data_IF_236988177781
#
_entry.id   IF_236988177781
#
_cell.length_a   1.000
_cell.length_b   1.000
_cell.length_c   1.000
_cell.angle_alpha   90.00
_cell.angle_beta   90.00
_cell.angle_gamma   90.00
#
_symmetry.space_group_name_H-M   'P 1'
#
loop_
_entity.id
_entity.type
_entity.pdbx_description
1 polymer ?
#
# COMPACT_ATOMS: atom_id res chain seq x y z
N UNK A 1 41.91 -33.90 69.60
CA UNK A 1 42.73 -34.07 67.91
C UNK A 1 42.13 -33.37 67.98
N UNK A 2 42.78 -32.56 67.44
CA UNK A 2 41.71 -30.96 66.80
C UNK A 2 41.85 -31.45 65.47
N UNK A 3 41.84 -30.94 64.53
CA UNK A 3 41.97 -31.03 62.53
C UNK A 3 42.55 -29.46 62.18
N UNK A 4 43.83 -29.44 61.87
CA UNK A 4 44.58 -28.60 61.27
C UNK A 4 44.24 -28.23 60.18
N UNK A 5 43.19 -27.65 59.77
CA UNK A 5 42.47 -26.99 58.29
C UNK A 5 43.88 -25.89 57.96
N UNK A 6 45.01 -26.27 57.28
CA UNK A 6 45.70 -25.59 56.53
C UNK A 6 45.16 -25.14 55.44
N UNK A 7 44.90 -23.85 55.08
CA UNK A 7 44.19 -22.94 53.96
C UNK A 7 45.70 -22.73 53.54
N UNK A 8 45.56 -23.09 52.00
CA UNK A 8 46.51 -22.57 50.78
C UNK A 8 46.56 -21.07 50.90
N UNK A 9 48.01 -20.84 51.20
CA UNK A 9 48.32 -19.13 51.68
C UNK A 9 47.72 -18.54 49.80
N UNK A 10 47.55 -17.38 50.13
CA UNK A 10 47.01 -16.01 49.53
C UNK A 10 48.27 -16.30 47.98
N UNK A 11 47.74 -16.44 46.59
CA UNK A 11 48.69 -16.15 45.73
C UNK A 11 49.17 -17.48 45.66
N UNK A 12 49.50 -18.66 46.56
CA UNK A 12 50.15 -20.06 46.50
C UNK A 12 50.18 -20.88 45.54
N UNK A 13 48.58 -20.76 44.30
CA UNK A 13 48.34 -21.32 43.16
C UNK A 13 48.21 -20.36 42.37
N UNK A 14 49.39 -20.48 41.18
CA UNK A 14 49.96 -19.32 40.39
C UNK A 14 49.70 -20.25 39.32
N UNK A 15 49.40 -19.61 37.68
CA UNK A 15 48.68 -20.19 37.29
C UNK A 15 49.77 -21.22 36.24
N UNK A 16 51.14 -20.74 36.26
CA UNK A 16 52.06 -22.49 36.01
C UNK A 16 52.09 -23.37 36.71
N UNK A 17 51.33 -23.58 37.95
CA UNK A 17 51.09 -24.67 38.96
C UNK A 17 49.99 -25.49 38.51
N UNK A 18 49.27 -24.86 37.50
CA UNK A 18 47.78 -25.94 36.85
C UNK A 18 48.38 -26.20 35.88
N UNK A 19 48.61 -27.57 35.95
CA UNK A 19 49.00 -28.19 34.18
C UNK A 19 47.89 -27.39 33.65
N UNK A 20 48.10 -28.09 31.82
CA UNK A 20 46.87 -27.43 31.14
C UNK A 20 46.05 -28.73 31.00
N UNK A 21 46.42 -30.47 31.73
CA UNK A 21 45.29 -31.40 31.70
C UNK A 21 45.18 -31.59 33.41
N UNK A 22 45.28 -30.80 34.33
CA UNK A 22 44.55 -30.93 35.33
C UNK A 22 43.60 -31.64 35.67
N UNK A 23 42.96 -32.55 36.13
CA UNK A 23 41.88 -32.34 36.33
C UNK A 23 41.07 -31.95 37.38
N UNK A 24 41.30 -30.49 37.65
CA UNK A 24 40.46 -29.68 38.43
C UNK A 24 39.30 -29.78 38.12
N UNK A 25 38.49 -30.58 39.21
CA UNK A 25 37.25 -31.16 39.53
C UNK A 25 36.27 -29.95 39.93
N UNK A 26 35.50 -29.47 38.89
CA UNK A 26 35.11 -27.99 39.23
C UNK A 26 34.26 -28.06 40.28
N UNK A 27 33.46 -29.44 40.64
CA UNK A 27 32.62 -30.12 41.79
C UNK A 27 33.21 -29.86 43.25
N UNK A 28 34.41 -29.59 43.13
CA UNK A 28 35.80 -29.23 44.15
C UNK A 28 35.97 -27.57 44.54
N UNK A 29 35.65 -27.14 43.52
CA UNK A 29 35.78 -25.56 43.50
C UNK A 29 34.20 -25.37 44.14
N UNK A 30 34.10 -24.43 44.76
CA UNK A 30 32.97 -24.11 45.31
C UNK A 30 31.82 -23.82 44.90
N UNK A 31 30.93 -24.71 44.86
CA UNK A 31 30.39 -25.49 43.38
C UNK A 31 29.04 -24.49 43.66
N UNK A 32 29.31 -22.94 43.95
CA UNK A 32 27.99 -22.82 44.48
C UNK A 32 27.47 -21.05 43.22
N UNK A 33 26.83 -20.30 43.33
CA UNK A 33 25.85 -19.01 42.78
C UNK A 33 26.97 -18.61 41.67
N UNK A 34 28.35 -18.55 41.93
CA UNK A 34 29.42 -17.59 41.30
C UNK A 34 29.94 -18.18 39.65
N UNK A 35 29.07 -19.31 39.11
CA UNK A 35 29.20 -19.59 38.19
C UNK A 35 28.06 -20.20 36.97
N UNK A 36 27.88 -19.96 35.99
CA UNK A 36 26.83 -20.62 35.39
C UNK A 36 26.95 -21.91 35.08
N UNK A 37 26.27 -23.03 35.40
CA UNK A 37 26.19 -24.28 35.01
C UNK A 37 25.79 -24.96 33.57
N UNK A 38 26.64 -25.64 33.36
CA UNK A 38 25.62 -26.14 32.22
C UNK A 38 24.37 -26.70 31.76
N UNK A 39 23.94 -27.76 33.50
CA UNK A 39 22.73 -28.14 33.63
C UNK A 39 21.96 -27.03 33.90
N UNK A 40 22.12 -25.64 34.22
CA UNK A 40 21.03 -24.72 34.53
C UNK A 40 20.59 -24.47 35.70
N UNK A 41 21.37 -25.10 36.63
CA UNK A 41 20.83 -25.15 38.08
C UNK A 41 21.51 -23.71 38.62
N UNK A 42 22.40 -23.01 38.47
CA UNK A 42 22.28 -21.77 38.54
C UNK A 42 21.27 -20.78 37.90
N UNK A 43 20.82 -19.84 38.51
CA UNK A 43 19.58 -18.89 37.68
C UNK A 43 20.77 -17.90 37.56
N UNK A 44 20.51 -17.28 36.39
CA UNK A 44 20.93 -15.82 36.22
C UNK A 44 20.04 -14.70 37.41
N UNK A 45 20.51 -14.13 38.41
CA UNK A 45 19.32 -13.11 38.71
C UNK A 45 19.55 -12.12 38.62
N UNK A 46 20.59 -11.67 37.61
CA UNK A 46 20.97 -10.34 37.05
C UNK A 46 20.51 -10.01 35.64
N UNK A 47 21.15 -8.76 35.38
CA UNK A 47 21.13 -8.51 33.64
C UNK A 47 22.39 -9.03 33.36
N UNK A 48 22.86 -10.00 32.01
CA UNK A 48 23.98 -9.99 31.86
C UNK A 48 24.49 -9.31 30.47
N UNK A 49 25.20 -8.09 30.24
CA UNK A 49 25.70 -7.47 29.28
C UNK A 49 26.64 -8.62 28.38
N UNK A 50 26.36 -8.83 26.93
CA UNK A 50 27.19 -9.81 26.46
C UNK A 50 28.05 -9.00 25.57
N UNK A 51 28.56 -7.41 25.43
CA UNK A 51 29.07 -6.77 24.95
C UNK A 51 29.38 -6.92 23.47
N UNK A 52 27.57 -7.30 23.00
CA UNK A 52 27.98 -7.11 20.83
C UNK A 52 27.60 -8.92 20.82
N UNK A 53 28.53 -9.37 21.60
CA UNK A 53 28.91 -10.96 20.90
C UNK A 53 27.35 -11.72 20.83
N UNK A 54 27.98 -12.98 19.92
CA UNK A 54 26.39 -13.77 19.41
C UNK A 54 26.17 -14.96 20.64
N UNK A 55 24.93 -15.04 21.04
CA UNK A 55 24.32 -16.34 21.64
C UNK A 55 24.11 -17.07 20.76
N UNK A 56 24.73 -18.21 20.28
CA UNK A 56 24.58 -19.33 19.21
C UNK A 56 23.83 -20.09 20.02
N UNK A 57 22.91 -21.13 19.21
CA UNK A 57 21.92 -22.70 19.40
C UNK A 57 20.99 -21.73 20.38
N UNK A 58 19.96 -20.87 20.54
CA UNK A 58 19.21 -20.43 21.04
C UNK A 58 18.08 -20.85 20.14
N UNK A 59 16.98 -21.54 21.23
CA UNK A 59 16.23 -22.45 20.68
C UNK A 59 14.86 -21.96 19.78
N UNK A 60 13.95 -22.01 19.56
CA UNK A 60 12.80 -21.51 18.68
C UNK A 60 11.59 -20.82 20.78
N UNK A 61 11.57 -19.94 20.80
CA UNK A 61 10.62 -19.26 22.11
C UNK A 61 9.53 -20.27 22.05
N UNK A 62 9.25 -20.39 23.32
CA UNK A 62 7.36 -20.95 23.43
C UNK A 62 6.95 -20.32 24.26
N UNK A 63 7.61 -19.53 25.45
CA UNK A 63 6.75 -18.83 26.59
C UNK A 63 7.23 -17.42 26.16
N UNK A 64 6.34 -16.36 26.57
CA UNK A 64 6.47 -15.12 26.65
C UNK A 64 8.07 -14.50 27.00
N UNK A 65 8.34 -15.14 27.48
CA UNK A 65 9.72 -14.53 28.44
C UNK A 65 10.84 -15.26 27.69
N UNK A 66 10.91 -16.14 26.99
CA UNK A 66 12.08 -17.02 25.97
C UNK A 66 12.92 -15.92 25.20
N UNK A 67 14.20 -15.97 25.08
CA UNK A 67 14.65 -15.23 24.28
C UNK A 67 14.28 -15.94 22.93
N UNK A 68 14.47 -14.91 21.66
CA UNK A 68 13.97 -15.02 20.51
C UNK A 68 15.30 -15.47 19.48
N UNK A 69 15.44 -16.47 18.71
CA UNK A 69 16.28 -16.59 17.66
C UNK A 69 15.95 -15.70 16.51
N UNK A 70 16.84 -15.73 15.26
CA UNK A 70 16.64 -15.19 14.56
C UNK A 70 15.30 -15.63 13.47
N UNK A 71 15.98 -16.68 13.17
CA UNK A 71 15.33 -17.24 12.21
C UNK A 71 13.55 -17.23 12.78
N UNK A 72 13.09 -17.40 13.57
CA UNK A 72 11.68 -16.83 14.17
C UNK A 72 11.62 -15.87 13.91
N UNK A 73 12.26 -14.81 14.64
CA UNK A 73 11.89 -13.26 14.11
C UNK A 73 11.76 -12.97 12.61
N UNK A 74 12.66 -13.67 11.91
CA UNK A 74 12.58 -13.69 10.06
C UNK A 74 11.56 -14.24 9.80
N UNK A 75 10.93 -15.38 10.44
CA UNK A 75 9.80 -16.06 9.48
C UNK A 75 8.35 -15.50 9.86
N UNK A 76 8.54 -14.59 11.22
CA UNK A 76 6.76 -13.57 11.56
C UNK A 76 7.17 -12.61 10.88
N UNK A 77 7.94 -11.87 10.32
CA UNK A 77 8.19 -10.70 9.78
C UNK A 77 7.76 -11.19 7.96
N UNK A 78 8.73 -12.26 7.62
CA UNK A 78 8.03 -12.60 6.22
C UNK A 78 6.35 -12.91 6.39
N UNK A 79 6.01 -14.12 7.70
CA UNK A 79 4.45 -14.65 7.60
C UNK A 79 3.55 -13.27 7.63
N UNK A 80 4.55 -12.03 8.12
CA UNK A 80 3.45 -10.34 8.25
C UNK A 80 2.21 -10.18 6.56
N UNK A 81 0.99 -11.14 6.50
CA UNK A 81 0.48 -10.58 5.80
C UNK A 81 0.15 -8.96 5.67
N UNK A 82 0.71 -8.06 5.16
CA UNK A 82 0.25 -6.73 5.35
C UNK A 82 -1.52 -6.87 4.40
N UNK A 83 -2.63 -6.52 5.33
CA UNK A 83 -3.64 -6.36 4.96
C UNK A 83 -4.30 -5.92 3.27
N UNK A 84 -2.89 -5.15 2.96
CA UNK A 84 -2.68 -4.86 2.10
C UNK A 84 -1.70 -4.82 1.45
N UNK A 85 -1.23 -4.73 0.20
CA UNK A 85 0.49 -5.29 -0.35
C UNK A 85 0.79 -3.98 -0.95
N UNK A 86 1.01 -3.05 0.02
CA UNK A 86 0.74 -1.46 -0.57
C UNK A 86 2.47 -1.31 -1.10
N UNK A 87 2.51 -0.09 -2.55
CA UNK A 87 3.86 -0.25 -2.91
C UNK A 87 3.74 0.96 -3.16
N UNK A 88 4.73 1.65 -3.38
CA UNK A 88 4.62 2.65 -3.93
C UNK A 88 5.96 2.76 -5.10
N UNK A 89 5.45 3.89 -6.58
CA UNK A 89 6.21 3.44 -7.31
C UNK A 89 7.10 5.03 -8.08
N UNK A 90 7.82 5.02 -8.76
CA UNK A 90 8.04 7.04 -9.15
C UNK A 90 6.65 7.38 -10.49
N UNK A 91 6.89 6.51 -11.03
CA UNK A 91 6.00 6.26 -11.82
C UNK A 91 5.27 5.47 -12.57
N UNK A 92 4.09 6.00 -14.02
CA UNK A 92 3.32 4.77 -14.26
C UNK A 92 3.60 4.73 -15.78
N UNK A 93 3.29 3.52 -16.64
CA UNK A 93 3.22 3.87 -17.82
C UNK A 93 2.00 4.66 -18.74
N UNK A 94 1.98 5.37 -19.19
CA UNK A 94 0.83 6.19 -20.36
C UNK A 94 0.19 5.01 -21.52
N UNK A 95 0.24 4.38 -21.49
CA UNK A 95 0.30 3.09 -22.81
C UNK A 95 1.20 1.46 -22.62
N UNK A 96 1.65 1.19 -24.15
CA UNK A 96 2.06 0.15 -24.07
C UNK A 96 3.91 0.21 -23.90
N UNK A 97 4.18 -0.77 -23.55
CA UNK A 97 6.00 -0.62 -23.45
C UNK A 97 6.40 -2.02 -23.69
N UNK A 98 7.43 -1.94 -24.45
CA UNK A 98 8.03 -3.26 -24.76
C UNK A 98 8.92 -3.44 -23.26
N UNK A 99 8.85 -4.51 -22.74
CA UNK A 99 9.39 -4.54 -21.47
C UNK A 99 10.86 -5.13 -21.64
N UNK A 100 11.32 -6.18 -22.75
CA UNK A 100 12.77 -6.11 -23.16
C UNK A 100 13.60 -5.05 -23.27
N UNK A 101 12.89 -3.96 -24.13
CA UNK A 101 13.28 -2.97 -24.48
C UNK A 101 12.82 -1.79 -24.50
N UNK A 102 12.81 -1.17 -23.52
CA UNK A 102 11.68 -0.10 -23.01
C UNK A 102 11.63 1.39 -23.97
N UNK A 103 12.86 1.61 -24.78
CA UNK A 103 13.75 2.35 -25.73
C UNK A 103 13.55 4.05 -25.06
N UNK A 104 12.85 3.89 -23.95
CA UNK A 104 13.31 5.73 -23.18
C UNK A 104 13.14 5.34 -21.79
N UNK A 105 13.70 6.45 -21.19
CA UNK A 105 14.04 6.44 -19.81
C UNK A 105 12.86 7.66 -19.29
N UNK A 106 11.92 8.19 -20.12
CA UNK A 106 10.90 8.83 -19.41
C UNK A 106 9.79 8.40 -19.89
N UNK A 107 8.90 8.37 -18.69
CA UNK A 107 7.42 7.66 -18.43
C UNK A 107 6.74 8.92 -17.85
N UNK A 108 5.32 8.74 -18.33
CA UNK A 108 4.61 10.15 -17.77
C UNK A 108 5.25 11.43 -17.90
N UNK A 109 6.18 11.93 -18.26
CA UNK A 109 7.17 13.28 -18.32
C UNK A 109 8.24 12.69 -17.03
N UNK A 110 8.06 11.72 -16.46
CA UNK A 110 9.29 11.57 -15.18
C UNK A 110 10.30 10.78 -15.92
N UNK A 111 11.86 11.55 -15.76
CA UNK A 111 12.86 10.98 -16.58
C UNK A 111 13.42 9.88 -15.27
N UNK A 112 13.00 8.22 -15.56
CA UNK A 112 13.40 7.40 -14.13
C UNK A 112 15.40 7.37 -14.30
N UNK A 113 15.36 6.93 -12.99
CA UNK A 113 17.08 6.58 -13.23
C UNK A 113 16.99 4.96 -12.57
N UNK A 114 18.03 4.70 -12.96
CA UNK A 114 18.36 2.84 -12.71
C UNK A 114 17.76 2.46 -11.20
N UNK A 115 17.08 1.25 -11.49
CA UNK A 115 16.64 0.64 -9.77
C UNK A 115 15.45 1.53 -9.67
N UNK A 116 14.43 2.52 -9.96
CA UNK A 116 13.71 3.08 -9.79
C UNK A 116 12.35 1.95 -10.40
N UNK A 117 11.34 2.23 -9.43
CA UNK A 117 10.40 1.29 -9.82
C UNK A 117 9.21 2.04 -10.84
N UNK A 118 8.43 1.42 -11.71
CA UNK A 118 7.88 1.63 -12.81
C UNK A 118 6.46 0.94 -12.59
N UNK A 119 5.34 1.25 -12.99
CA UNK A 119 4.30 0.60 -12.64
C UNK A 119 4.08 0.55 -14.35
N UNK A 120 3.95 -0.98 -14.53
CA UNK A 120 3.63 -1.33 -16.16
C UNK A 120 1.87 -1.70 -16.14
N UNK A 121 1.10 -0.96 -16.27
CA UNK A 121 -0.32 -1.37 -15.79
C UNK A 121 -1.53 -1.49 -17.06
N UNK A 122 -0.98 -0.94 -18.31
CA UNK A 122 -1.45 -1.16 -19.91
C UNK A 122 -0.80 -1.40 -21.31
N UNK A 123 0.09 -2.92 -20.91
CA UNK A 123 0.04 -3.48 -21.97
C UNK A 123 -0.53 -4.36 -22.43
N UNK A 124 -0.91 -4.67 -23.87
CA UNK A 124 -1.61 -5.20 -24.77
C UNK A 124 -1.47 -6.21 -23.91
N UNK A 125 -0.32 -7.28 -23.69
CA UNK A 125 0.11 -8.92 -23.07
C UNK A 125 -0.56 -8.65 -21.64
N UNK A 126 -1.57 -8.47 -21.31
CA UNK A 126 -1.70 -8.53 -19.76
C UNK A 126 -0.99 -9.24 -18.78
N UNK A 127 -0.47 -10.31 -19.19
CA UNK A 127 0.45 -11.14 -18.74
C UNK A 127 1.86 -10.30 -18.01
N UNK A 128 2.52 -9.48 -18.79
CA UNK A 128 3.59 -8.66 -19.11
C UNK A 128 3.45 -7.49 -17.77
N UNK A 129 1.87 -6.87 -17.29
CA UNK A 129 1.87 -6.20 -16.11
C UNK A 129 2.47 -6.37 -15.16
N UNK A 130 2.96 -5.33 -14.69
CA UNK A 130 3.31 -5.26 -13.14
C UNK A 130 4.57 -4.63 -12.66
N UNK A 131 5.48 -4.42 -11.51
CA UNK A 131 5.99 -3.49 -10.89
C UNK A 131 7.40 -3.68 -11.94
N UNK A 132 7.79 -2.81 -12.24
CA UNK A 132 9.54 -3.10 -12.75
C UNK A 132 10.25 -2.26 -12.36
N UNK A 133 11.65 -2.84 -12.20
CA UNK A 133 12.93 -1.81 -11.87
C UNK A 133 12.96 -1.73 -13.41
N UNK A 134 13.17 0.06 -13.36
CA UNK A 134 14.12 0.38 -14.92
C UNK A 134 15.62 -0.10 -14.62
N UNK A 135 16.22 -0.50 -15.71
CA UNK A 135 17.24 -0.97 -15.99
C UNK A 135 18.40 0.21 -16.79
N UNK A 136 17.55 0.83 -17.50
CA UNK A 136 17.78 1.94 -18.55
C UNK A 136 16.94 1.97 -19.85
N UNK A 137 17.59 3.15 -20.78
CA UNK A 137 16.15 2.72 -21.96
C UNK A 137 16.73 1.70 -22.95
N UNK A 138 17.87 1.30 -23.15
CA UNK A 138 18.13 0.09 -23.89
C UNK A 138 17.87 -1.28 -23.39
N UNK A 139 18.12 -1.64 -22.06
CA UNK A 139 17.86 -2.62 -20.84
C UNK A 139 16.42 -2.98 -20.95
N UNK A 140 16.23 -4.16 -21.08
CA UNK A 140 15.03 -4.83 -20.47
C UNK A 140 14.74 -4.50 -19.05
N UNK A 141 13.30 -4.20 -19.05
CA UNK A 141 12.91 -3.94 -17.69
C UNK A 141 12.96 -5.15 -16.35
N UNK A 142 13.32 -5.13 -15.37
CA UNK A 142 13.33 -6.30 -14.52
C UNK A 142 12.29 -6.78 -13.48
N UNK A 143 11.55 -7.14 -13.21
CA UNK A 143 10.22 -7.32 -12.47
C UNK A 143 10.83 -6.70 -11.24
N UNK A 144 10.11 -6.35 -10.28
CA UNK A 144 10.50 -6.10 -9.11
C UNK A 144 10.43 -6.98 -8.10
N UNK A 145 10.91 -7.43 -7.03
CA UNK A 145 11.19 -8.64 -5.96
C UNK A 145 9.67 -8.59 -5.18
N UNK A 146 9.24 -8.13 -5.57
CA UNK A 146 7.57 -7.92 -4.83
C UNK A 146 6.33 -7.72 -6.10
N UNK A 147 6.98 -8.12 -6.96
CA UNK A 147 5.94 -8.21 -8.33
C UNK A 147 6.22 -9.29 -9.13
N UNK A 148 7.30 -10.58 -8.43
CA UNK A 148 7.59 -11.88 -9.16
C UNK A 148 7.52 -13.15 -8.79
N UNK A 149 6.00 -12.63 -8.41
CA UNK A 149 4.95 -13.79 -7.57
C UNK A 149 3.86 -13.94 -7.84
N UNK A 150 3.10 -14.60 -8.14
CA UNK A 150 1.39 -14.55 -8.46
C UNK A 150 0.62 -14.04 -7.30
N UNK A 151 1.44 -14.86 -6.07
CA UNK A 151 0.95 -14.38 -4.75
C UNK A 151 0.76 -12.87 -4.67
N UNK A 152 1.23 -11.94 -5.26
CA UNK A 152 1.89 -10.82 -4.90
C UNK A 152 1.07 -10.07 -5.67
N UNK A 153 -0.02 -10.49 -6.56
CA UNK A 153 -0.88 -9.60 -7.63
C UNK A 153 -2.66 -9.10 -6.85
N UNK A 154 -3.17 -10.37 -6.31
CA UNK A 154 -4.50 -10.11 -5.92
C UNK A 154 -4.61 -9.48 -5.04
N UNK A 155 -5.25 -8.32 -4.85
CA UNK A 155 -5.72 -7.06 -3.36
C UNK A 155 -4.11 -6.18 -3.33
N UNK A 156 -3.32 -6.25 -4.47
CA UNK A 156 -2.11 -4.92 -4.59
C UNK A 156 -2.58 -3.52 -4.80
N UNK A 157 -2.10 -2.72 -3.58
CA UNK A 157 -2.52 -1.19 -3.74
C UNK A 157 -0.97 -1.13 -4.49
N UNK A 158 -0.71 0.16 -5.51
CA UNK A 158 0.03 0.63 -5.84
C UNK A 158 -0.34 2.41 -6.11
N UNK A 159 0.49 2.96 -5.54
CA UNK A 159 1.14 4.58 -5.59
C UNK A 159 2.08 4.79 -6.28
N UNK A 160 1.69 6.14 -6.92
CA UNK A 160 2.48 6.55 -8.36
C UNK A 160 2.81 7.97 -7.56
N UNK A 161 4.10 8.27 -7.75
CA UNK A 161 4.24 9.59 -6.89
C UNK A 161 4.92 10.50 -8.13
N UNK A 162 4.55 10.34 -8.70
CA UNK A 162 5.01 11.64 -10.04
C UNK A 162 4.54 11.54 -11.44
N UNK A 163 4.51 12.37 -12.11
CA UNK A 163 3.88 12.04 -13.32
C UNK A 163 2.61 13.21 -14.13
N UNK A 164 2.43 13.26 -14.90
CA UNK A 164 1.29 14.52 -15.60
C UNK A 164 0.01 13.71 -15.58
N UNK A 165 0.15 12.55 -15.81
CA UNK A 165 -1.38 11.44 -16.17
C UNK A 165 -1.96 11.00 -15.13
N UNK A 166 -0.57 10.72 -14.64
CA UNK A 166 -0.93 9.22 -13.32
C UNK A 166 -0.09 9.66 -11.98
N UNK A 167 0.79 10.81 -11.91
CA UNK A 167 0.87 11.61 -10.38
C UNK A 167 -0.26 11.28 -9.53
N UNK A 168 0.19 10.77 -8.24
CA UNK A 168 -0.63 10.86 -7.21
C UNK A 168 -1.70 9.77 -7.12
N UNK A 169 -1.48 9.37 -8.24
CA UNK A 169 -2.70 8.24 -8.40
C UNK A 169 -2.81 6.54 -7.68
N UNK A 170 -3.60 6.23 -7.26
CA UNK A 170 -3.43 5.20 -6.54
C UNK A 170 -3.98 4.04 -8.13
N UNK A 171 -3.39 2.99 -8.25
CA UNK A 171 -4.05 1.47 -8.47
C UNK A 171 -4.39 0.36 -7.75
N UNK A 172 -5.32 -0.57 -8.16
CA UNK A 172 -6.14 -1.63 -7.60
C UNK A 172 -5.48 -2.81 -8.56
N UNK A 173 -4.59 -4.14 -8.15
CA UNK A 173 -5.13 -5.40 -8.92
C UNK A 173 -6.54 -5.88 -8.19
N UNK A 174 -7.31 -6.49 -9.30
CA UNK A 174 -8.59 -7.06 -8.87
C UNK A 174 -8.41 -8.84 -9.24
N UNK A 175 -7.00 -9.11 -9.81
CA UNK A 175 -7.01 -10.66 -9.73
C UNK A 175 -7.09 -11.29 -8.84
N UNK A 176 -7.55 -12.82 -9.28
CA UNK A 176 -8.16 -14.02 -7.93
C UNK A 176 -6.48 -14.30 -7.67
N UNK A 177 -6.42 -15.06 -6.80
CA UNK A 177 -5.31 -16.57 -6.29
C UNK A 177 -5.77 -17.27 -7.55
N UNK A 178 -4.72 -17.87 -7.54
CA UNK A 178 -4.48 -19.32 -8.59
C UNK A 178 -4.15 -19.10 -9.86
N UNK A 179 -3.48 -17.61 -10.37
CA UNK A 179 -3.26 -17.15 -11.63
C UNK A 179 -1.44 -18.31 -11.44
N UNK A 180 -1.04 -17.69 -12.70
CA UNK A 180 0.71 -17.92 -13.16
C UNK A 180 0.87 -17.01 -13.52
N UNK A 181 1.93 -16.83 -13.47
CA UNK A 181 3.22 -15.22 -13.46
C UNK A 181 3.38 -15.29 -15.01
N UNK A 182 3.23 -14.53 -16.34
CA UNK A 182 4.29 -14.75 -17.34
C UNK A 182 2.86 -15.16 -18.20
N UNK A 183 1.83 -15.70 -17.86
CA UNK A 183 0.64 -16.81 -18.29
C UNK A 183 -0.59 -15.89 -18.22
N UNK A 184 -0.98 -15.82 -16.90
CA UNK A 184 -2.25 -15.08 -16.33
C UNK A 184 -2.14 -13.56 -16.66
N UNK A 185 -3.30 -13.16 -17.03
CA UNK A 185 -3.55 -11.76 -17.57
C UNK A 185 -3.22 -11.27 -16.04
N UNK A 186 -2.21 -10.05 -15.95
CA UNK A 186 -1.86 -9.08 -14.57
C UNK A 186 -2.84 -7.82 -15.22
N UNK A 187 -4.20 -7.60 -14.42
CA UNK A 187 -4.67 -6.23 -14.28
C UNK A 187 -4.70 -5.50 -13.17
N UNK A 188 -4.75 -4.06 -13.32
CA UNK A 188 -4.70 -2.74 -12.30
C UNK A 188 -5.77 -2.04 -12.72
N UNK A 189 -6.88 -1.58 -12.28
CA UNK A 189 -7.35 -0.70 -12.21
C UNK A 189 -7.38 0.38 -11.46
N UNK A 190 -7.32 1.70 -12.21
CA UNK A 190 -6.97 2.91 -11.46
C UNK A 190 -7.94 3.43 -9.85
N UNK A 191 -7.81 4.01 -9.04
CA UNK A 191 -8.90 4.09 -8.22
C UNK A 191 -9.22 5.41 -8.28
N UNK A 192 -10.42 5.73 -9.21
CA UNK A 192 -10.83 7.14 -9.29
C UNK A 192 -10.48 7.69 -8.45
N UNK A 193 -9.44 8.53 -8.43
CA UNK A 193 -9.24 10.00 -7.71
C UNK A 193 -10.11 11.01 -7.66
N UNK A 194 -11.09 10.79 -8.50
CA UNK A 194 -12.17 12.13 -8.39
C UNK A 194 -13.67 11.11 -8.57
N UNK A 195 -13.92 11.44 -7.46
CA UNK A 195 -15.20 11.51 -7.69
C UNK A 195 -16.32 12.19 -7.44
N UNK A 196 -17.77 12.82 -7.35
CA UNK A 196 -18.18 13.33 -8.03
C UNK A 196 -17.08 14.78 -7.18
N UNK A 197 -17.24 15.86 -8.89
CA UNK A 197 -16.85 17.43 -8.21
C UNK A 197 -17.43 18.56 -7.96
N UNK A 198 -17.14 19.35 -7.85
CA UNK A 198 -17.98 20.91 -7.89
C UNK A 198 -17.81 20.34 -9.76
N UNK A 199 -17.43 20.47 -10.70
CA UNK A 199 -17.51 20.42 -11.86
C UNK A 199 -18.44 19.50 -12.15
N UNK A 200 -18.93 18.23 -11.90
CA UNK A 200 -20.25 17.56 -12.48
C UNK A 200 -21.27 18.06 -11.95
N UNK A 201 -21.58 19.60 -10.85
CA UNK A 201 -22.61 19.42 -10.40
C UNK A 201 -22.72 21.40 -11.38
N UNK A 202 -24.09 21.63 -11.51
CA UNK A 202 -24.40 22.68 -11.74
C UNK A 202 -25.80 22.92 -11.11
N UNK A 203 -25.11 24.37 -9.69
CA UNK A 203 -26.24 24.52 -8.59
C UNK A 203 -27.12 25.93 -9.32
N UNK A 204 -28.29 25.84 -8.98
CA UNK A 204 -29.21 27.25 -9.42
C UNK A 204 -28.89 27.66 -10.15
N UNK A 205 -28.99 26.94 -11.97
CA UNK A 205 -28.54 27.48 -13.15
C UNK A 205 -30.59 28.58 -13.65
N UNK A 206 -30.10 29.54 -13.61
CA UNK A 206 -31.21 30.18 -14.65
C UNK A 206 -31.09 30.19 -16.11
N UNK A 207 -32.28 29.23 -16.67
CA UNK A 207 -31.64 28.55 -17.29
C UNK A 207 -32.36 29.95 -18.47
N UNK A 208 -31.91 30.12 -19.89
CA UNK A 208 -32.07 31.27 -20.92
C UNK A 208 -33.64 31.03 -21.24
N UNK A 209 -34.34 31.37 -21.84
CA UNK A 209 -35.83 32.11 -22.13
C UNK A 209 -36.65 33.46 -21.10
N UNK A 210 -37.50 34.14 -22.13
CA UNK A 210 -38.22 35.13 -21.65
C UNK A 210 -39.25 34.23 -20.58
N UNK A 211 -39.35 34.53 -19.06
CA UNK A 211 -40.58 34.53 -18.46
C UNK A 211 -41.50 35.36 -19.03
N UNK A 212 -42.55 35.90 -19.74
CA UNK A 212 -43.72 36.38 -20.15
C UNK A 212 -45.00 35.92 -19.87
N UNK A 213 -45.37 34.98 -19.65
CA UNK A 213 -46.66 34.15 -19.29
C UNK A 213 -47.05 33.11 -21.09
N UNK A 214 -46.12 33.82 -21.90
CA UNK A 214 -46.46 33.16 -22.66
C UNK A 214 -45.59 31.67 -23.34
N UNK A 215 -44.24 32.11 -23.28
CA UNK A 215 -43.04 31.06 -23.54
C UNK A 215 -43.44 29.92 -22.86
N UNK A 216 -42.93 29.10 -23.02
CA UNK A 216 -42.94 27.41 -22.62
C UNK A 216 -41.35 26.68 -22.31
N UNK A 217 -40.56 27.15 -23.56
CA UNK A 217 -39.20 26.99 -23.94
C UNK A 217 -37.64 27.67 -22.99
N UNK A 218 -37.03 27.12 -22.32
CA UNK A 218 -35.90 27.14 -21.78
C UNK A 218 -34.68 26.30 -22.33
N UNK A 219 -33.48 26.88 -21.87
CA UNK A 219 -32.78 26.06 -22.43
C UNK A 219 -31.51 26.43 -21.29
N UNK A 220 -31.03 25.36 -20.92
CA UNK A 220 -29.90 25.02 -19.73
C UNK A 220 -28.77 25.40 -20.51
N UNK A 221 -27.20 25.35 -19.77
CA UNK A 221 -26.09 25.63 -20.46
C UNK A 221 -25.29 24.15 -21.09
N UNK A 222 -25.28 23.24 -19.79
CA UNK A 222 -25.02 21.81 -20.07
C UNK A 222 -26.57 21.21 -20.09
N UNK A 223 -25.86 19.75 -21.19
CA UNK A 223 -27.51 18.71 -20.89
C UNK A 223 -26.76 17.52 -19.13
N UNK A 224 -28.08 17.64 -19.07
CA UNK A 224 -28.17 17.06 -17.65
C UNK A 224 -27.64 15.53 -17.73
N UNK A 225 -27.55 14.61 -16.76
CA UNK A 225 -27.39 13.30 -16.79
C UNK A 225 -28.83 13.27 -16.23
N UNK A 226 -29.42 12.30 -17.33
CA UNK A 226 -31.44 11.84 -17.03
C UNK A 226 -31.73 11.70 -15.67
N UNK A 227 -32.47 12.27 -15.22
CA UNK A 227 -33.47 12.51 -14.40
C UNK A 227 -32.42 13.14 -13.15
N UNK A 228 -31.13 14.04 -13.29
CA UNK A 228 -30.67 14.62 -12.55
C UNK A 228 -31.33 16.30 -12.23
N UNK A 229 -32.05 16.45 -12.86
CA UNK A 229 -32.43 18.14 -12.80
C UNK A 229 -33.73 17.77 -11.91
N UNK A 230 -33.74 19.34 -11.06
CA UNK A 230 -34.62 19.86 -10.32
C UNK A 230 -34.84 20.94 -10.83
N UNK A 231 -35.91 20.99 -11.46
CA UNK A 231 -36.60 22.78 -11.76
C UNK A 231 -37.41 23.32 -10.78
N UNK A 232 -37.38 24.12 -10.52
CA UNK A 232 -37.73 24.57 -9.36
C UNK A 232 -38.59 26.41 -10.07
N UNK A 233 -39.58 26.36 -10.07
CA UNK A 233 -40.82 27.46 -10.46
C UNK A 233 -41.26 28.10 -9.47
N UNK A 234 -40.32 29.61 -8.59
CA UNK A 234 -40.36 30.11 -7.62
C UNK A 234 -40.06 29.43 -6.05
N UNK A 235 -39.75 28.49 -6.70
CA UNK A 235 -38.77 27.72 -5.58
C UNK A 235 -39.56 26.05 -4.97
N UNK A 236 -40.52 26.24 -6.06
CA UNK A 236 -41.53 24.75 -6.01
C UNK A 236 -40.72 23.78 -7.16
N UNK A 237 -40.30 22.69 -6.72
CA UNK A 237 -39.84 21.85 -7.46
C UNK A 237 -40.73 21.38 -8.43
N UNK A 238 -40.50 21.21 -9.69
CA UNK A 238 -41.90 20.44 -10.26
C UNK A 238 -41.41 19.25 -10.78
N UNK A 239 -42.25 18.42 -11.19
CA UNK A 239 -42.57 17.47 -11.42
C UNK A 239 -42.11 17.27 -13.26
N UNK A 240 -41.16 16.07 -13.25
CA UNK A 240 -40.83 16.14 -15.01
C UNK A 240 -41.82 14.78 -15.78
N UNK A 241 -41.50 14.28 -16.67
CA UNK A 241 -42.52 13.51 -17.60
C UNK A 241 -43.34 13.70 -17.77
N UNK A 242 -43.36 15.16 -18.14
CA UNK A 242 -44.71 16.43 -18.59
C UNK A 242 -46.15 16.36 -17.90
N UNK A 243 -45.66 16.20 -16.57
CA UNK A 243 -46.76 17.00 -15.78
C UNK A 243 -46.11 18.21 -15.85
N UNK A 244 -45.22 18.69 -15.31
CA UNK A 244 -44.84 20.15 -15.02
C UNK A 244 -43.95 20.37 -16.21
N UNK A 245 -42.97 19.72 -16.36
CA UNK A 245 -42.44 19.87 -17.98
C UNK A 245 -41.61 18.66 -18.34
N UNK A 246 -40.99 18.68 -19.59
CA UNK A 246 -40.18 17.64 -20.40
C UNK A 246 -38.90 18.23 -20.39
N UNK A 247 -37.84 17.18 -20.72
CA UNK A 247 -36.62 17.53 -20.84
C UNK A 247 -36.01 16.64 -21.68
N UNK A 248 -35.47 17.22 -23.02
CA UNK A 248 -34.46 16.66 -23.77
C UNK A 248 -33.30 17.38 -23.95
N UNK A 249 -32.20 17.18 -23.96
CA UNK A 249 -30.59 17.60 -24.19
C UNK A 249 -30.84 18.80 -23.10
N UNK A 250 -30.27 20.07 -23.58
CA UNK A 250 -30.29 21.03 -23.02
C UNK A 250 -31.59 22.00 -22.80
N UNK A 251 -32.51 21.44 -23.38
CA UNK A 251 -33.99 22.19 -23.38
C UNK A 251 -35.16 21.22 -21.89
N UNK A 252 -35.53 22.07 -21.71
CA UNK A 252 -36.83 22.42 -20.81
C UNK A 252 -38.25 22.80 -21.69
N UNK A 253 -39.06 22.38 -21.59
CA UNK A 253 -40.34 22.29 -21.81
C UNK A 253 -41.58 22.75 -20.93
N UNK A 254 -41.58 23.76 -20.11
CA UNK A 254 -42.89 23.74 -19.28
C UNK A 254 -44.31 23.18 -19.93
N UNK A 255 -44.56 22.65 -19.19
CA UNK A 255 -46.40 22.00 -19.34
C UNK A 255 -47.23 23.71 -19.42
N UNK A 256 -46.80 24.28 -18.41
CA UNK A 256 -47.50 25.67 -18.32
C UNK A 256 -46.44 27.00 -18.69
N UNK A 257 -46.94 27.75 -19.38
CA UNK A 257 -46.08 28.74 -19.42
C UNK A 257 -45.64 29.94 -18.19
N UNK A 258 -44.76 30.31 -17.51
CA UNK A 258 -44.66 30.61 -16.31
C UNK A 258 -45.02 32.23 -16.69
N UNK A 259 -45.65 32.72 -15.54
CA UNK A 259 -46.10 34.32 -15.48
C UNK A 259 -45.32 35.20 -15.01
N UNK A 260 -45.56 36.18 -16.09
CA UNK A 260 -44.49 37.58 -16.21
C UNK A 260 -44.02 37.79 -14.46
N UNK A 261 -42.55 37.77 -14.07
CA UNK A 261 -42.64 38.08 -12.59
C UNK A 261 -41.83 37.00 -12.05
N UNK A 262 -42.08 35.55 -12.55
CA UNK A 262 -42.29 34.76 -11.56
C UNK A 262 -40.63 34.26 -11.93
N UNK A 263 -39.56 33.10 -11.77
CA UNK A 263 -38.34 32.78 -11.95
C UNK A 263 -38.19 30.98 -11.97
N UNK A 264 -37.23 30.72 -12.68
CA UNK A 264 -36.60 29.49 -12.80
C UNK A 264 -35.72 29.60 -12.25
N UNK A 265 -35.08 28.30 -11.37
CA UNK A 265 -34.01 27.77 -11.40
C UNK A 265 -33.71 26.49 -11.70
N UNK A 266 -32.62 26.09 -11.95
CA UNK A 266 -32.42 24.12 -12.19
C UNK A 266 -31.15 24.01 -11.82
N UNK A 267 -31.07 22.85 -11.35
CA UNK A 267 -29.54 21.91 -10.35
C UNK A 267 -29.73 21.20 -11.02
N UNK A 268 -28.66 20.47 -11.35
CA UNK A 268 -28.58 18.79 -12.16
C UNK A 268 -27.00 18.68 -12.14
N UNK A 269 -27.18 17.48 -12.50
CA UNK A 269 -25.58 16.48 -12.54
C UNK A 269 -25.13 16.76 -14.23
N UNK A 270 -24.16 16.84 -14.53
CA UNK A 270 -23.43 17.06 -15.97
C UNK A 270 -22.53 16.21 -16.32
#
# INVERSE_FOLDING_TARGET
MGIRTRQIEDGQITAPKIAAGANIETSKLADGTEFFKRDGSVLATGTHDMNNNKIQNVGTPTNTGDATNKTYVDSLIAGLSSAYKYRNVRAATTGNVNISNPGTAVFDTVTMAVDELLLVWQNTTQSQNGIYLFKGSAVPLVRAPNSDAWNEFPGSLVSVNEGAVHGDSRFFSPVNDGGTLGTTAITYTKDPTSGLTAANMVDRETPSGSINGSNTAFTLANTPVSGSEHVYLNGILQLPGGIDYTISGTSITMATAPLSGEWLRVSYRK
#
